data_IF_786388846176
#
_entry.id   IF_786388846176
#
_cell.length_a   1.000
_cell.length_b   1.000
_cell.length_c   1.000
_cell.angle_alpha   90.00
_cell.angle_beta   90.00
_cell.angle_gamma   90.00
#
_symmetry.space_group_name_H-M   'P 1'
#
loop_
_entity.id
_entity.type
_entity.pdbx_description
1 polymer ?
#
# COMPACT_ATOMS: atom_id res chain seq x y z
N UNK A 1 -8.75 -9.42 11.92
CA UNK A 1 -7.50 -8.83 10.80
C UNK A 1 -5.80 -8.28 11.17
N UNK A 2 -5.22 -8.45 10.63
CA UNK A 2 -3.74 -8.22 10.89
C UNK A 2 -3.28 -7.10 11.01
N UNK A 3 -3.96 -6.29 10.54
CA UNK A 3 -3.78 -4.87 10.90
C UNK A 3 -4.47 -4.02 11.76
N UNK A 4 -5.92 -4.45 11.91
CA UNK A 4 -6.66 -4.55 13.16
C UNK A 4 -5.84 -4.69 14.49
N UNK A 5 -5.51 -6.16 14.38
CA UNK A 5 -5.18 -6.67 15.94
C UNK A 5 -3.56 -6.09 16.26
N UNK A 6 -2.83 -5.28 15.44
CA UNK A 6 -1.37 -5.27 15.50
C UNK A 6 -1.48 -3.48 15.85
N UNK A 7 -2.40 -2.77 14.71
CA UNK A 7 -2.63 -1.52 15.06
C UNK A 7 -3.25 -0.89 16.06
N UNK A 8 -4.33 -1.66 16.98
CA UNK A 8 -5.14 -1.38 17.62
C UNK A 8 -4.42 -1.43 19.38
N UNK A 9 -3.20 -2.32 19.49
CA UNK A 9 -2.34 -2.40 20.80
C UNK A 9 -1.13 -1.44 20.61
N UNK A 10 -0.25 -1.00 19.25
CA UNK A 10 0.28 -0.22 19.32
C UNK A 10 0.01 0.99 20.00
N UNK A 11 0.83 2.01 20.44
CA UNK A 11 0.64 3.59 20.73
C UNK A 11 0.80 4.39 19.76
N UNK A 12 0.99 4.01 18.42
CA UNK A 12 1.51 4.38 17.11
C UNK A 12 1.25 3.28 16.12
N UNK A 13 0.90 2.90 15.10
CA UNK A 13 0.83 2.05 13.85
C UNK A 13 1.17 2.75 12.60
N UNK A 14 2.38 2.41 11.99
CA UNK A 14 3.08 2.67 10.53
C UNK A 14 2.13 1.85 9.46
N UNK A 15 1.28 2.76 8.80
CA UNK A 15 1.31 1.77 7.49
C UNK A 15 2.00 2.27 6.37
N UNK A 16 2.14 1.29 5.48
CA UNK A 16 2.85 1.38 4.13
C UNK A 16 2.36 1.49 3.03
N UNK A 17 2.11 1.95 2.30
CA UNK A 17 1.07 1.57 1.05
C UNK A 17 2.41 1.46 0.07
N UNK A 18 2.20 0.02 -0.40
CA UNK A 18 3.21 -0.31 -1.80
C UNK A 18 2.38 -0.39 -3.09
N UNK A 19 3.07 0.07 -3.54
CA UNK A 19 2.96 -0.08 -5.55
C UNK A 19 2.43 -1.52 -5.55
N UNK A 20 1.89 -1.77 -6.46
CA UNK A 20 1.06 -3.23 -7.03
C UNK A 20 2.23 -4.16 -7.72
N UNK A 21 2.21 -5.10 -7.19
CA UNK A 21 3.08 -6.28 -7.30
C UNK A 21 3.89 -6.18 -9.19
N UNK A 22 2.88 -5.85 -9.82
CA UNK A 22 2.54 -5.63 -11.55
C UNK A 22 3.71 -4.38 -12.10
N UNK A 23 3.84 -3.30 -10.99
CA UNK A 23 4.21 -2.39 -11.39
C UNK A 23 5.83 -2.58 -11.04
N UNK A 24 5.82 -2.76 -9.57
CA UNK A 24 7.34 -3.01 -8.49
C UNK A 24 8.36 -4.24 -9.08
N UNK A 25 7.49 -5.26 -9.18
CA UNK A 25 8.20 -6.91 -9.25
C UNK A 25 8.35 -7.44 -7.89
N UNK A 26 8.72 -8.55 -7.39
CA UNK A 26 8.64 -8.62 -6.48
C UNK A 26 9.91 -8.10 -5.23
N UNK A 27 10.91 -7.59 -6.62
CA UNK A 27 12.52 -7.12 -6.53
C UNK A 27 11.92 -5.85 -5.87
N UNK A 28 11.39 -5.01 -6.81
CA UNK A 28 10.64 -3.62 -5.71
C UNK A 28 9.99 -3.49 -4.40
N UNK A 29 9.11 -4.54 -4.51
CA UNK A 29 8.57 -4.70 -3.26
C UNK A 29 9.38 -5.12 -2.30
N UNK A 30 10.38 -6.21 -2.44
CA UNK A 30 10.94 -6.53 -1.05
C UNK A 30 12.03 -5.68 -0.79
N UNK A 31 12.89 -4.45 -1.40
CA UNK A 31 13.49 -3.38 -1.13
C UNK A 31 12.72 -2.08 -0.37
N UNK A 32 11.67 -2.14 -0.89
CA UNK A 32 11.06 -1.50 0.47
C UNK A 32 10.82 -1.87 1.69
N UNK A 33 10.46 -3.19 1.88
CA UNK A 33 10.16 -4.35 3.19
C UNK A 33 11.70 -3.74 3.68
N UNK A 34 12.93 -4.48 3.03
CA UNK A 34 13.77 -3.96 3.67
C UNK A 34 14.38 -3.23 4.02
N UNK A 35 14.01 -1.93 3.64
CA UNK A 35 14.06 -0.29 4.42
C UNK A 35 13.30 -0.79 5.42
N UNK A 36 11.91 -0.93 5.54
CA UNK A 36 10.73 -0.74 6.30
C UNK A 36 11.68 -1.42 7.50
N UNK A 37 11.56 -2.44 7.67
CA UNK A 37 11.99 -3.46 8.59
C UNK A 37 13.83 -2.97 8.77
N UNK A 38 14.52 -2.33 8.50
CA UNK A 38 15.65 -1.45 9.14
C UNK A 38 14.91 -0.51 10.09
N UNK A 39 13.66 0.25 9.41
CA UNK A 39 13.01 1.36 10.43
C UNK A 39 12.67 0.14 11.58
N UNK A 40 11.94 -0.43 11.40
CA UNK A 40 11.08 -1.38 12.08
C UNK A 40 12.28 -1.81 13.57
N UNK A 41 13.61 -2.40 12.85
CA UNK A 41 14.42 -3.14 14.30
C UNK A 41 14.97 -1.30 15.36
N UNK A 42 15.62 -0.61 14.64
CA UNK A 42 16.15 0.52 15.08
C UNK A 42 14.81 0.92 16.19
N UNK A 43 13.56 0.47 15.78
CA UNK A 43 12.80 1.84 16.59
C UNK A 43 11.82 0.33 17.86
N UNK A 44 12.54 -0.58 17.41
CA UNK A 44 11.89 -2.05 18.07
C UNK A 44 11.79 -1.68 19.51
N UNK A 45 12.15 -1.06 20.39
CA UNK A 45 12.00 -0.48 21.60
C UNK A 45 11.07 0.50 22.15
N UNK A 46 10.35 0.78 21.10
CA UNK A 46 9.03 1.78 21.07
C UNK A 46 7.66 0.89 20.86
N UNK A 47 7.18 1.17 21.44
CA UNK A 47 5.03 0.68 21.37
C UNK A 47 4.96 1.20 19.86
N UNK A 48 5.48 0.87 18.81
CA UNK A 48 5.24 0.86 17.59
C UNK A 48 4.86 -0.25 16.67
N UNK A 49 3.81 -0.60 15.79
CA UNK A 49 3.58 -1.23 14.85
C UNK A 49 4.09 -0.69 13.49
N UNK A 50 4.40 -1.97 12.83
CA UNK A 50 5.10 -1.34 11.30
C UNK A 50 3.91 -2.91 10.51
N UNK A 51 2.61 -2.20 9.71
CA UNK A 51 2.29 -2.82 8.63
C UNK A 51 2.22 -2.05 7.39
N UNK A 52 1.87 -3.37 6.53
CA UNK A 52 2.40 -2.55 4.63
C UNK A 52 0.66 -3.15 4.13
N UNK A 53 -0.10 -2.37 2.89
CA UNK A 53 -0.75 -2.98 2.12
C UNK A 53 -0.25 -2.56 0.66
N UNK A 54 -0.78 -3.78 -0.07
CA UNK A 54 -0.93 -3.05 -1.61
C UNK A 54 -1.71 -2.15 -1.62
N UNK A 55 -1.30 -1.57 -2.41
CA UNK A 55 -2.19 -0.10 -3.25
C UNK A 55 -3.35 -1.10 -3.58
N UNK A 56 -4.45 -0.28 -3.47
CA UNK A 56 -6.05 -0.56 -3.81
C UNK A 56 -6.54 -1.29 -3.16
N UNK A 57 -5.84 -2.42 -1.94
CA UNK A 57 -6.44 -3.38 -1.72
C UNK A 57 -7.07 -3.00 -0.25
N UNK A 58 -7.16 -2.23 -0.01
CA UNK A 58 -7.74 -1.21 1.39
C UNK A 58 -8.17 0.45 1.25
N UNK A 59 -9.08 0.09 0.47
CA UNK A 59 -9.53 1.21 -0.83
C UNK A 59 -10.48 2.53 0.66
N UNK A 60 -11.17 1.53 2.23
CA UNK A 60 -11.81 2.59 2.78
C UNK A 60 -10.60 3.24 3.40
N UNK A 61 -9.70 2.61 4.25
CA UNK A 61 -8.44 2.70 5.04
C UNK A 61 -7.43 3.98 4.11
N UNK A 62 -7.09 3.66 2.53
CA UNK A 62 -6.96 4.79 1.13
C UNK A 62 -7.45 6.03 1.58
N UNK A 63 -8.87 5.84 1.16
CA UNK A 63 -9.25 7.47 1.06
C UNK A 63 -9.66 8.17 2.25
N UNK A 64 -9.30 7.48 3.49
CA UNK A 64 -9.52 7.93 4.86
C UNK A 64 -8.24 8.99 5.16
N UNK A 65 -6.68 7.99 4.66
CA UNK A 65 -5.57 8.69 4.88
C UNK A 65 -5.13 9.62 3.62
N UNK A 66 -6.12 9.61 2.86
CA UNK A 66 -5.77 10.46 1.68
C UNK A 66 -4.58 10.08 0.55
N UNK A 67 -4.30 8.52 0.35
CA UNK A 67 -3.46 8.12 0.06
C UNK A 67 -3.95 7.36 -1.01
N UNK A 68 -3.75 7.51 -2.55
CA UNK A 68 -4.28 7.64 -3.77
C UNK A 68 -4.41 8.49 -4.81
N UNK A 69 -4.00 10.04 -4.53
CA UNK A 69 -3.96 10.99 -4.72
C UNK A 69 -3.17 11.39 -4.81
N UNK A 70 -1.64 11.12 -4.09
CA UNK A 70 -0.54 11.28 -4.19
C UNK A 70 0.90 10.31 -4.70
N UNK A 71 -0.17 9.37 -5.33
CA UNK A 71 0.84 7.90 -5.69
C UNK A 71 1.47 7.13 -4.78
N UNK A 72 1.38 6.06 -5.16
CA UNK A 72 2.56 4.86 -4.36
C UNK A 72 4.42 5.19 -4.57
N UNK A 73 5.14 4.84 -3.67
CA UNK A 73 5.05 4.05 -2.33
C UNK A 73 4.41 5.41 -1.67
N UNK A 74 3.75 5.31 0.13
CA UNK A 74 3.38 6.09 0.82
C UNK A 74 3.40 5.53 2.10
N UNK A 75 3.59 6.53 2.99
CA UNK A 75 3.61 5.97 4.48
C UNK A 75 2.73 7.18 5.33
N UNK A 76 2.11 6.37 6.11
CA UNK A 76 1.25 6.81 7.46
C UNK A 76 1.64 6.74 8.61
N UNK A 77 1.38 7.34 9.38
CA UNK A 77 1.56 7.20 10.75
C UNK A 77 -0.16 7.41 11.30
N UNK A 78 -0.06 6.13 12.04
CA UNK A 78 -2.02 6.21 12.11
C UNK A 78 -1.93 5.58 13.76
N UNK A 79 -3.25 6.95 14.61
CA UNK A 79 -3.12 6.26 15.82
C UNK A 79 -4.82 6.37 16.18
N UNK A 80 -5.23 5.48 16.11
CA UNK A 80 -6.73 5.03 16.21
C UNK A 80 -7.01 5.25 17.77
N UNK A 81 -6.37 5.32 18.38
CA UNK A 81 -7.07 5.92 19.73
C UNK A 81 -7.31 7.38 19.60
N UNK A 82 -6.51 8.51 18.73
CA UNK A 82 -7.09 9.44 19.25
C UNK A 82 -7.32 9.61 17.45
N UNK A 83 -7.78 8.76 16.86
CA UNK A 83 -8.46 9.15 15.67
C UNK A 83 -7.75 10.37 14.56
N UNK A 84 -6.31 10.06 14.59
CA UNK A 84 -5.42 10.87 14.19
C UNK A 84 -4.26 10.02 13.25
N UNK A 85 -3.81 11.02 12.17
CA UNK A 85 -2.93 10.53 11.06
C UNK A 85 -2.11 11.59 10.48
N UNK A 86 -1.07 11.18 9.98
CA UNK A 86 -0.23 12.21 9.59
C UNK A 86 0.88 11.09 8.38
N UNK A 87 0.37 11.44 7.48
CA UNK A 87 1.20 11.20 5.77
C UNK A 87 2.91 11.79 5.74
N UNK A 88 3.58 10.61 5.54
CA UNK A 88 4.76 11.22 4.87
C UNK A 88 4.96 12.29 4.32
N UNK A 89 5.42 13.34 3.97
CA UNK A 89 5.60 14.53 3.34
C UNK A 89 6.93 14.38 2.24
N UNK A 90 7.50 13.56 2.69
CA UNK A 90 8.86 13.49 1.91
C UNK A 90 9.64 12.13 1.41
N UNK A 91 10.43 12.38 0.64
CA UNK A 91 10.87 10.82 0.21
C UNK A 91 10.78 9.83 0.84
N UNK A 92 10.34 8.78 -0.03
CA UNK A 92 10.27 7.33 0.52
C UNK A 92 11.67 6.64 0.64
N UNK A 93 12.47 7.29 1.69
CA UNK A 93 14.45 6.94 1.85
C UNK A 93 14.20 7.19 2.91
N UNK A 94 15.65 6.00 2.96
CA UNK A 94 15.75 5.33 5.10
C UNK A 94 15.66 6.81 5.78
N UNK A 95 16.54 7.87 5.44
CA UNK A 95 16.95 8.24 6.44
C UNK A 95 15.95 9.30 7.02
N UNK A 96 14.53 9.83 5.94
CA UNK A 96 13.11 10.39 5.65
C UNK A 96 12.23 9.50 6.36
N UNK A 97 12.44 8.78 6.50
CA UNK A 97 11.50 7.47 7.15
C UNK A 97 11.96 7.66 8.84
N UNK A 98 13.57 7.59 8.77
CA UNK A 98 13.40 7.00 10.47
C UNK A 98 13.14 8.58 10.90
N UNK A 99 13.34 9.92 10.09
CA UNK A 99 12.87 10.93 10.96
C UNK A 99 11.37 11.75 11.14
N UNK A 100 10.94 10.83 10.20
CA UNK A 100 9.11 10.70 10.34
C UNK A 100 8.57 10.07 11.28
N UNK A 101 9.39 9.03 11.57
CA UNK A 101 9.07 8.03 12.82
C UNK A 101 9.83 8.77 13.71
N UNK A 102 10.42 9.43 14.12
CA UNK A 102 11.40 10.39 15.40
C UNK A 102 9.82 11.28 15.57
N UNK A 103 9.95 11.87 14.35
CA UNK A 103 8.39 13.17 14.74
C UNK A 103 7.71 12.62 15.33
N UNK A 104 6.86 11.52 14.66
CA UNK A 104 5.57 11.26 14.90
C UNK A 104 5.55 10.98 16.68
N UNK A 105 7.00 9.91 16.87
CA UNK A 105 6.95 9.66 18.48
C UNK A 105 6.93 10.95 19.76
N UNK A 106 7.38 12.09 19.05
CA UNK A 106 7.57 13.21 19.58
C UNK A 106 5.91 14.12 19.69
N UNK A 107 5.38 13.30 19.01
CA UNK A 107 3.24 14.08 18.97
C UNK A 107 2.88 14.88 17.80
N UNK A 108 3.78 14.53 16.55
CA UNK A 108 3.56 14.81 14.93
C UNK A 108 3.48 16.17 14.49
N UNK A 109 4.12 16.73 13.63
CA UNK A 109 3.86 17.59 13.21
C UNK A 109 2.47 17.35 12.40
N UNK A 110 1.78 18.01 11.99
CA UNK A 110 0.51 17.85 10.99
C UNK A 110 -0.34 16.51 10.58
N UNK A 111 -0.78 16.34 11.84
CA UNK A 111 -1.56 15.56 12.17
C UNK A 111 -3.07 16.15 12.09
N UNK A 112 -3.48 15.08 11.30
CA UNK A 112 -4.44 14.81 10.35
C UNK A 112 -6.02 14.43 11.45
N UNK A 113 -7.45 14.38 11.37
CA UNK A 113 -8.29 14.09 12.03
C UNK A 113 -8.79 12.95 10.90
N UNK A 114 -8.83 11.82 12.03
CA UNK A 114 -9.86 10.61 10.71
C UNK A 114 -11.22 10.54 10.87
N UNK A 115 -11.79 10.94 10.05
CA UNK A 115 -13.22 10.52 10.49
C UNK A 115 -14.54 9.89 10.68
N UNK A 116 -13.39 8.55 10.32
CA UNK A 116 -14.03 7.39 11.47
C UNK A 116 -13.28 6.08 11.11
N UNK A 117 -13.45 5.21 12.06
CA UNK A 117 -12.50 3.85 12.17
C UNK A 117 -12.53 3.33 10.65
N UNK A 118 -11.25 2.93 10.28
CA UNK A 118 -11.34 2.59 9.21
C UNK A 118 -11.94 0.96 9.06
N UNK A 119 -12.72 0.51 7.86
CA UNK A 119 -13.32 -0.68 7.88
C UNK A 119 -11.90 -1.07 7.20
N UNK A 120 -11.26 -2.38 7.50
CA UNK A 120 -10.22 -3.19 7.04
C UNK A 120 -10.51 -4.23 6.60
N UNK A 121 -10.58 -4.66 4.89
CA UNK A 121 -10.96 -5.76 4.39
C UNK A 121 -9.93 -6.92 5.20
N UNK A 122 -10.11 -7.85 4.75
CA UNK A 122 -9.21 -9.11 4.86
C UNK A 122 -8.67 -9.54 3.74
N UNK A 123 -7.73 -9.33 3.33
CA UNK A 123 -6.77 -9.71 2.46
C UNK A 123 -5.63 -11.03 2.69
N UNK A 124 -5.51 -11.73 1.82
CA UNK A 124 -4.58 -12.98 2.02
C UNK A 124 -3.23 -12.39 2.17
N UNK A 125 -2.35 -12.97 2.66
CA UNK A 125 -1.06 -12.80 3.45
C UNK A 125 -0.51 -12.97 2.16
N UNK A 126 0.43 -12.34 1.74
CA UNK A 126 1.37 -12.26 0.82
C UNK A 126 2.42 -13.37 1.08
N UNK A 127 2.75 -14.10 -0.01
CA UNK A 127 3.30 -15.83 0.16
C UNK A 127 4.50 -15.30 0.04
N UNK A 128 5.58 -13.72 -0.68
CA UNK A 128 6.78 -13.56 -0.42
C UNK A 128 6.99 -13.76 -2.16
N UNK A 129 6.70 -14.18 -2.90
CA UNK A 129 6.52 -14.63 -4.12
C UNK A 129 5.60 -13.42 -5.12
N UNK A 130 6.24 -13.33 -6.36
CA UNK A 130 5.80 -12.61 -7.20
C UNK A 130 4.31 -13.14 -7.54
N UNK A 131 2.99 -12.20 -7.95
CA UNK A 131 2.06 -13.17 -8.01
C UNK A 131 1.82 -13.57 -9.51
N UNK A 132 1.37 -14.28 -9.78
CA UNK A 132 2.08 -14.75 -11.16
C UNK A 132 0.61 -14.35 -11.86
N UNK A 133 1.55 -13.63 -12.93
CA UNK A 133 0.05 -13.00 -13.82
C UNK A 133 -0.55 -14.00 -13.93
N UNK A 134 -2.44 -14.19 -13.54
CA UNK A 134 -2.97 -14.80 -14.50
C UNK A 134 -3.32 -14.27 -15.67
N UNK A 135 -2.29 -14.67 -16.69
CA UNK A 135 -2.23 -14.49 -18.49
C UNK A 135 -4.08 -14.53 -18.45
N UNK A 136 -4.84 -13.14 -18.21
CA UNK A 136 -6.38 -13.33 -19.32
C UNK A 136 -5.83 -13.48 -20.39
N UNK A 137 -6.09 -14.40 -21.06
CA UNK A 137 -5.76 -14.58 -22.26
C UNK A 137 -6.12 -13.60 -23.03
N UNK A 138 -4.90 -13.39 -23.85
CA UNK A 138 -4.69 -12.56 -25.15
C UNK A 138 -5.76 -12.89 -25.69
N UNK A 139 -6.22 -11.22 -25.69
CA UNK A 139 -7.73 -11.06 -27.03
C UNK A 139 -6.70 -11.04 -28.14
N UNK A 140 -6.48 -12.10 -28.67
CA UNK A 140 -5.97 -11.89 -29.95
C UNK A 140 -6.81 -10.92 -30.94
N UNK A 141 -5.72 -10.61 -31.44
CA UNK A 141 -5.96 -9.14 -32.60
C UNK A 141 -6.67 -9.40 -33.57
N UNK A 142 -6.87 -11.15 -33.88
CA UNK A 142 -7.17 -12.13 -35.24
C UNK A 142 -8.91 -12.08 -34.65
N UNK A 143 -9.95 -11.48 -33.73
CA UNK A 143 -11.30 -11.50 -33.46
C UNK A 143 -11.80 -9.90 -33.69
N UNK A 144 -10.89 -9.02 -33.62
CA UNK A 144 -11.31 -7.86 -34.12
C UNK A 144 -10.88 -7.53 -35.70
N UNK A 145 -10.41 -8.53 -36.44
CA UNK A 145 -9.95 -8.44 -38.03
C UNK A 145 -10.75 -9.33 -39.06
N UNK A 146 -11.42 -10.07 -38.55
CA UNK A 146 -12.48 -11.08 -38.86
C UNK A 146 -14.01 -10.22 -39.28
N UNK A 147 -13.84 -9.67 -40.37
CA UNK A 147 -14.60 -9.52 -41.19
C UNK A 147 -14.78 -8.32 -42.69
N UNK A 148 -14.04 -8.83 -43.47
CA UNK A 148 -14.32 -7.93 -44.63
C UNK A 148 -13.89 -8.74 -45.99
N UNK A 149 -14.68 -10.13 -46.10
CA UNK A 149 -14.62 -10.61 -47.26
C UNK A 149 -14.93 -11.80 -47.19
N UNK A 150 -16.50 -12.22 -47.57
CA UNK A 150 -17.26 -12.73 -48.58
C UNK A 150 -18.42 -12.19 -47.93
N UNK A 151 -18.73 -11.32 -49.25
CA UNK A 151 -20.34 -11.84 -50.44
C UNK A 151 -20.30 -12.22 -51.70
N UNK A 152 -20.48 -12.87 -52.06
CA UNK A 152 -21.29 -13.66 -52.97
C UNK A 152 -20.41 -13.19 -54.75
N UNK A 153 -20.03 -13.93 -54.58
CA UNK A 153 -19.85 -14.68 -56.34
C UNK A 153 -21.76 -14.85 -56.94
N UNK A 154 -21.80 -14.38 -57.69
CA UNK A 154 -22.95 -14.50 -59.18
C UNK A 154 -22.37 -14.58 -60.15
N UNK A 155 -22.12 -15.22 -61.39
CA UNK A 155 -22.08 -15.35 -62.73
C UNK A 155 -22.53 -14.07 -63.53
#
# INVERSE_FOLDING_TARGET
DVMEEKCSTAAICFVAFLPDILDSKAEGRNRYLDLLLSVAEKFKKSPYSYVWAAAGKQPDLEQQVGVGGYGYPALVALNVKKLAYAPLRSAFELNQIIDFVKEAGQGGKGNLPIDKAPSIVQTQPWDGKDEEVIEEDEFSLEDLMGDDSVLKDEL
#
